data_IF_499631809473
#
_entry.id   IF_499631809473
#
_cell.length_a   1.000
_cell.length_b   1.000
_cell.length_c   1.000
_cell.angle_alpha   90.00
_cell.angle_beta   90.00
_cell.angle_gamma   90.00
#
_symmetry.space_group_name_H-M   'P 1'
#
loop_
_entity.id
_entity.type
_entity.pdbx_description
1 polymer ?
#
# COMPACT_ATOMS: atom_id res chain seq x y z
N UNK A 1 59.81 -8.37 -46.25
CA UNK A 1 58.56 -7.66 -46.21
C UNK A 1 56.99 -8.61 -46.59
N UNK A 2 57.08 -9.06 -47.66
CA UNK A 2 56.06 -9.77 -48.08
C UNK A 2 55.54 -11.34 -47.15
N UNK A 3 56.44 -11.74 -46.61
CA UNK A 3 56.63 -12.85 -45.83
C UNK A 3 56.14 -12.80 -44.73
N UNK A 4 56.01 -11.50 -43.77
CA UNK A 4 55.90 -11.17 -42.50
C UNK A 4 54.12 -10.55 -42.68
N UNK A 5 53.81 -10.14 -43.74
CA UNK A 5 52.22 -9.83 -43.54
C UNK A 5 51.49 -10.84 -44.38
N UNK A 6 51.84 -11.92 -44.98
CA UNK A 6 51.49 -13.63 -44.96
C UNK A 6 51.42 -13.82 -43.98
N UNK A 7 51.83 -13.84 -42.71
CA UNK A 7 52.20 -15.08 -41.70
C UNK A 7 50.38 -13.79 -40.52
N UNK A 8 50.57 -12.67 -41.07
CA UNK A 8 49.65 -11.20 -39.64
C UNK A 8 47.87 -11.90 -40.95
N UNK A 9 48.23 -11.88 -42.10
CA UNK A 9 46.82 -12.43 -42.82
C UNK A 9 46.53 -13.65 -42.51
N UNK A 10 46.88 -14.36 -42.69
CA UNK A 10 46.82 -16.10 -42.09
C UNK A 10 46.20 -15.99 -40.71
N UNK A 11 47.23 -15.28 -39.46
CA UNK A 11 46.57 -15.54 -38.15
C UNK A 11 45.29 -14.58 -38.08
N UNK A 12 44.89 -13.92 -39.19
CA UNK A 12 43.67 -12.78 -38.95
C UNK A 12 42.42 -13.60 -39.35
N UNK A 13 42.51 -15.25 -40.01
CA UNK A 13 41.58 -15.70 -40.68
C UNK A 13 41.34 -16.92 -39.64
N UNK A 14 42.19 -17.58 -38.68
CA UNK A 14 41.72 -18.12 -37.88
C UNK A 14 41.17 -18.18 -36.84
N UNK A 15 40.50 -16.54 -36.36
CA UNK A 15 40.05 -16.27 -35.83
C UNK A 15 38.22 -15.92 -35.96
N UNK A 16 38.03 -16.21 -37.23
CA UNK A 16 36.61 -16.43 -37.65
C UNK A 16 35.94 -17.96 -37.33
N UNK A 17 36.71 -19.03 -37.58
CA UNK A 17 36.09 -20.50 -37.29
C UNK A 17 36.08 -20.62 -36.06
N UNK A 18 35.49 -20.02 -34.96
CA UNK A 18 35.70 -20.76 -33.78
C UNK A 18 34.41 -20.50 -33.20
N UNK A 19 33.43 -20.64 -34.26
CA UNK A 19 32.15 -20.72 -33.58
C UNK A 19 31.39 -21.83 -34.34
N UNK A 20 31.08 -22.88 -33.74
CA UNK A 20 31.47 -24.26 -33.99
C UNK A 20 29.69 -24.16 -33.47
N UNK A 21 28.74 -24.06 -34.36
CA UNK A 21 27.28 -23.92 -34.59
C UNK A 21 26.99 -25.74 -33.82
N UNK A 22 26.94 -26.15 -32.72
CA UNK A 22 25.83 -27.74 -32.76
C UNK A 22 25.04 -27.53 -33.12
N UNK A 23 24.78 -28.01 -33.89
CA UNK A 23 23.60 -28.26 -34.34
C UNK A 23 22.42 -28.93 -33.40
N UNK A 24 21.64 -28.63 -32.74
CA UNK A 24 20.70 -29.21 -31.82
C UNK A 24 19.99 -29.38 -32.43
N UNK A 25 20.07 -31.35 -32.01
CA UNK A 25 19.19 -32.50 -32.94
C UNK A 25 17.81 -31.59 -32.22
N UNK A 26 16.55 -31.71 -32.88
CA UNK A 26 15.42 -31.42 -32.85
C UNK A 26 14.92 -32.93 -32.30
N UNK A 27 15.27 -32.98 -30.73
CA UNK A 27 14.09 -33.41 -29.76
C UNK A 27 13.18 -32.43 -29.66
N UNK A 28 11.89 -32.66 -30.17
CA UNK A 28 10.53 -32.84 -29.93
C UNK A 28 10.27 -33.15 -28.24
N UNK A 29 11.13 -32.83 -27.58
CA UNK A 29 10.63 -31.86 -26.15
C UNK A 29 9.06 -31.77 -26.01
N UNK A 30 7.99 -32.94 -26.35
CA UNK A 30 6.82 -31.80 -25.08
C UNK A 30 6.79 -30.74 -24.64
N UNK A 31 6.55 -29.72 -25.24
CA UNK A 31 6.37 -29.01 -24.21
C UNK A 31 5.41 -29.39 -22.84
N UNK A 32 5.37 -30.29 -22.27
CA UNK A 32 4.82 -30.51 -21.30
C UNK A 32 4.53 -29.44 -20.33
N UNK A 33 3.59 -28.44 -20.67
CA UNK A 33 3.02 -27.16 -19.72
C UNK A 33 2.97 -27.69 -18.64
N UNK A 34 4.33 -27.71 -17.74
CA UNK A 34 3.90 -27.91 -16.16
C UNK A 34 3.61 -27.05 -15.87
N UNK A 35 1.84 -26.37 -15.91
CA UNK A 35 1.47 -25.93 -15.26
C UNK A 35 1.94 -26.11 -13.96
N UNK A 36 2.96 -24.73 -13.85
CA UNK A 36 3.53 -25.02 -12.18
C UNK A 36 2.00 -24.44 -11.27
N UNK A 37 1.54 -25.71 -10.66
CA UNK A 37 0.36 -25.15 -10.11
C UNK A 37 0.76 -24.49 -8.51
N UNK A 38 0.41 -23.43 -7.74
CA UNK A 38 1.06 -22.76 -7.09
C UNK A 38 0.25 -22.98 -6.03
N UNK A 39 0.49 -24.65 -5.04
CA UNK A 39 0.11 -24.91 -4.40
C UNK A 39 0.26 -24.28 -2.48
N UNK A 40 1.07 -23.09 -3.10
CA UNK A 40 1.24 -22.08 -1.68
C UNK A 40 0.45 -21.14 -1.35
N UNK A 41 -0.42 -21.31 -0.14
CA UNK A 41 -1.72 -20.50 -0.23
C UNK A 41 -0.83 -19.89 1.62
N UNK A 42 -0.96 -18.09 1.04
CA UNK A 42 -0.92 -17.48 2.20
C UNK A 42 -1.92 -17.28 3.16
N UNK A 43 -1.69 -17.69 4.75
CA UNK A 43 -2.40 -17.57 5.68
C UNK A 43 -2.76 -16.30 5.71
N UNK A 44 -4.59 -16.24 5.85
CA UNK A 44 -5.05 -14.97 6.64
C UNK A 44 -4.77 -15.08 8.45
N UNK A 45 -3.84 -13.88 8.64
CA UNK A 45 -4.10 -13.56 9.82
C UNK A 45 -4.26 -12.04 10.12
N UNK A 46 -4.99 -11.84 11.80
CA UNK A 46 -4.96 -10.78 12.29
C UNK A 46 -4.01 -10.56 13.12
N UNK A 47 -3.61 -11.37 13.85
CA UNK A 47 -2.07 -11.00 14.56
C UNK A 47 -1.53 -10.09 14.74
N UNK A 48 -1.32 -8.88 15.52
CA UNK A 48 -0.84 -8.06 15.32
C UNK A 48 -0.95 -6.87 14.16
N UNK A 49 -1.80 -7.07 13.94
CA UNK A 49 -2.76 -5.77 13.09
C UNK A 49 -3.52 -4.86 14.25
N UNK A 50 -2.72 -3.20 13.53
CA UNK A 50 -3.22 -2.39 14.23
C UNK A 50 -4.79 -2.30 13.77
N UNK A 51 -6.05 -1.66 14.47
CA UNK A 51 -6.96 -0.82 14.37
C UNK A 51 -7.38 -0.64 13.19
N UNK A 52 -8.16 -0.77 12.43
CA UNK A 52 -8.64 -0.06 11.06
C UNK A 52 -8.97 1.25 11.49
N UNK A 53 -8.21 2.48 10.57
CA UNK A 53 -8.56 4.14 11.09
C UNK A 53 -9.50 4.05 10.25
N UNK A 54 -10.42 4.54 10.00
CA UNK A 54 -11.05 5.15 9.20
C UNK A 54 -10.96 6.85 9.01
N UNK A 55 -11.20 7.07 7.72
CA UNK A 55 -10.70 8.35 7.60
C UNK A 55 -11.54 9.28 7.56
N UNK A 56 -11.60 10.65 8.20
CA UNK A 56 -12.39 11.89 8.70
C UNK A 56 -13.13 12.13 7.16
N UNK A 57 -14.31 12.67 7.63
CA UNK A 57 -14.88 13.18 5.94
C UNK A 57 -14.06 14.24 4.98
N UNK A 58 -13.21 15.46 5.67
CA UNK A 58 -12.20 15.90 4.93
C UNK A 58 -11.18 15.10 4.50
N UNK A 59 -10.48 14.29 5.37
CA UNK A 59 -9.22 13.38 4.93
C UNK A 59 -10.09 12.76 3.26
N UNK A 60 -10.93 12.06 3.70
CA UNK A 60 -11.68 10.97 2.46
C UNK A 60 -12.00 11.94 1.52
N UNK A 61 -12.29 12.84 1.55
CA UNK A 61 -11.75 14.09 0.25
C UNK A 61 -10.66 14.06 -0.90
N UNK A 62 -9.95 14.93 0.55
CA UNK A 62 -8.71 14.84 -0.03
C UNK A 62 -7.79 13.85 -0.65
N UNK A 63 -8.45 12.73 -0.22
CA UNK A 63 -7.70 11.01 -0.99
C UNK A 63 -8.59 10.53 -1.97
N UNK A 64 -9.31 11.10 -2.49
CA UNK A 64 -10.76 10.93 -3.58
C UNK A 64 -10.20 10.66 -4.78
N UNK A 65 -9.26 11.43 -5.25
CA UNK A 65 -8.72 11.14 -6.72
C UNK A 65 -6.74 10.73 -6.48
N UNK A 66 -6.71 10.57 -5.32
CA UNK A 66 -5.20 10.22 -5.16
C UNK A 66 -4.94 8.16 -5.47
N UNK A 67 -4.84 8.17 -6.85
CA UNK A 67 -4.70 7.22 -7.53
C UNK A 67 -3.95 5.83 -6.45
N UNK A 68 -2.78 6.49 -6.13
CA UNK A 68 -1.82 5.97 -5.04
C UNK A 68 -2.29 4.76 -4.13
N UNK A 69 -2.98 6.20 -3.43
CA UNK A 69 -3.92 5.19 -2.21
C UNK A 69 -5.21 4.73 -2.33
N UNK A 70 -5.99 4.83 -3.85
CA UNK A 70 -7.13 4.14 -3.84
C UNK A 70 -6.32 2.80 -4.19
N UNK A 71 -5.56 2.24 -4.79
CA UNK A 71 -4.83 1.03 -5.06
C UNK A 71 -4.33 1.10 -3.82
N UNK A 72 -3.52 0.72 -2.92
CA UNK A 72 -3.36 1.00 -1.67
C UNK A 72 -4.69 -0.29 -0.74
N UNK A 73 -5.49 1.23 -0.62
CA UNK A 73 -7.02 0.85 0.09
C UNK A 73 -7.18 -0.35 -0.72
N UNK A 74 -7.26 -0.57 -1.93
CA UNK A 74 -8.08 -1.62 -2.46
C UNK A 74 -7.29 -2.96 -2.97
N UNK A 75 -6.35 -3.14 -2.33
CA UNK A 75 -5.16 -4.27 -2.53
C UNK A 75 -4.85 -5.20 -1.52
N UNK A 76 -4.62 -4.15 -0.46
CA UNK A 76 -3.84 -4.86 0.76
C UNK A 76 -4.64 -5.71 1.30
N UNK A 77 -6.46 -6.09 1.23
CA UNK A 77 -6.87 -6.76 1.65
C UNK A 77 -6.77 -7.84 1.37
N UNK A 78 -6.75 -8.22 0.43
CA UNK A 78 -6.50 -8.94 -1.09
C UNK A 78 -5.18 -9.88 -0.83
N UNK A 79 -4.40 -9.46 0.15
CA UNK A 79 -2.61 -10.22 0.17
C UNK A 79 -2.95 -11.11 1.16
N UNK A 80 -3.60 -11.70 1.46
CA UNK A 80 -4.06 -12.66 2.32
C UNK A 80 -5.32 -13.69 1.81
N UNK A 81 -5.06 -14.66 2.30
CA UNK A 81 -6.00 -16.17 2.21
C UNK A 81 -5.87 -16.32 0.61
N UNK A 82 -5.20 -16.32 0.03
CA UNK A 82 -4.71 -16.48 -1.71
C UNK A 82 -3.59 -17.11 -1.98
N UNK A 83 -3.46 -17.77 -3.08
CA UNK A 83 -2.26 -18.34 -3.73
C UNK A 83 -0.99 -17.65 -3.81
N UNK A 84 -0.25 -17.88 -2.95
CA UNK A 84 1.26 -16.99 -3.46
C UNK A 84 1.44 -16.60 -4.84
N UNK A 85 1.20 -16.93 -6.08
CA UNK A 85 1.09 -16.15 -7.06
C UNK A 85 0.20 -15.03 -7.49
N UNK A 86 -1.02 -14.81 -6.49
CA UNK A 86 -2.14 -14.21 -6.63
C UNK A 86 -1.35 -12.77 -5.97
N UNK A 87 -0.71 -13.25 -4.49
CA UNK A 87 -0.10 -12.49 -3.66
C UNK A 87 1.01 -11.54 -4.33
N UNK A 88 2.10 -12.60 -5.14
CA UNK A 88 3.06 -11.60 -5.98
C UNK A 88 2.20 -10.74 -7.04
N UNK A 89 1.44 -11.48 -7.81
CA UNK A 89 0.64 -10.37 -8.50
C UNK A 89 -0.04 -8.81 -8.54
N UNK A 90 -0.82 -9.09 -6.90
CA UNK A 90 -1.06 -7.78 -6.18
C UNK A 90 0.40 -7.29 -6.28
N UNK A 91 1.29 -7.85 -5.39
CA UNK A 91 2.01 -6.83 -4.95
C UNK A 91 3.26 -6.34 -6.19
N UNK A 92 3.30 -6.94 -7.06
CA UNK A 92 3.83 -6.55 -8.42
C UNK A 92 2.87 -4.86 -8.85
N UNK A 93 1.80 -5.48 -9.03
CA UNK A 93 0.79 -4.09 -9.56
C UNK A 93 0.94 -2.67 -8.09
N UNK A 94 0.95 -2.82 -7.13
CA UNK A 94 1.23 -2.19 -6.29
C UNK A 94 2.65 -1.20 -5.84
N UNK A 95 4.04 -2.25 -6.40
CA UNK A 95 4.87 -1.96 -6.62
C UNK A 95 5.38 -0.69 -7.82
N UNK A 96 4.33 -1.45 -9.11
CA UNK A 96 4.76 -0.53 -10.18
C UNK A 96 3.93 0.76 -10.02
N UNK A 97 2.58 0.94 -8.93
CA UNK A 97 2.24 2.57 -8.91
C UNK A 97 2.52 2.92 -7.90
N UNK A 98 3.98 2.93 -7.47
CA UNK A 98 5.05 3.49 -7.18
C UNK A 98 6.31 4.31 -8.06
N UNK A 99 6.65 2.70 -8.98
CA UNK A 99 7.82 2.87 -9.51
C UNK A 99 7.07 4.45 -11.23
N UNK A 100 5.52 3.56 -11.56
CA UNK A 100 5.34 4.56 -12.83
C UNK A 100 5.23 5.42 -12.21
N UNK A 101 5.33 6.09 -11.23
CA UNK A 101 5.45 7.75 -10.45
C UNK A 101 6.57 8.36 -10.57
N UNK A 102 7.85 7.42 -10.47
CA UNK A 102 9.37 7.58 -10.80
C UNK A 102 9.57 8.12 -11.93
N UNK A 103 9.20 6.75 -12.49
CA UNK A 103 9.52 7.35 -14.00
C UNK A 103 9.23 7.97 -14.92
N UNK A 104 8.43 8.98 -14.52
CA UNK A 104 8.76 10.41 -14.92
C UNK A 104 9.48 11.71 -14.52
N UNK A 105 10.93 10.68 -14.76
CA UNK A 105 12.23 11.85 -14.04
C UNK A 105 12.66 13.08 -14.48
N UNK A 106 11.53 13.77 -15.44
CA UNK A 106 11.68 15.05 -16.00
C UNK A 106 10.86 15.92 -15.57
N UNK A 107 9.81 15.27 -15.18
CA UNK A 107 9.01 16.15 -14.51
C UNK A 107 8.33 15.34 -12.96
N UNK A 108 9.23 15.98 -11.81
CA UNK A 108 8.80 15.65 -10.31
C UNK A 108 7.02 14.95 -10.44
N UNK A 109 7.16 14.03 -10.65
CA UNK A 109 5.59 13.35 -10.44
C UNK A 109 5.44 13.47 -8.70
N UNK A 110 4.89 14.46 -8.18
CA UNK A 110 4.85 14.07 -6.82
C UNK A 110 3.94 12.80 -6.45
N UNK A 111 4.36 11.82 -5.76
CA UNK A 111 3.09 10.92 -5.43
C UNK A 111 2.67 11.17 -4.29
N UNK A 112 2.46 12.53 -4.15
CA UNK A 112 1.19 12.99 -2.94
C UNK A 112 0.54 14.26 -3.42
N UNK A 113 -0.42 14.64 -3.60
CA UNK A 113 -1.53 15.49 -4.21
C UNK A 113 -0.94 16.61 -3.16
N UNK A 114 -0.93 18.04 -3.67
CA UNK A 114 -0.52 19.39 -3.21
C UNK A 114 -1.31 19.66 -1.73
N UNK A 115 -2.66 19.32 -1.62
CA UNK A 115 -3.53 19.34 -0.64
C UNK A 115 -3.12 18.66 0.71
N UNK A 116 -2.39 17.45 0.23
CA UNK A 116 -1.61 16.17 1.27
C UNK A 116 -0.14 16.59 1.37
N UNK A 117 0.36 17.29 0.69
CA UNK A 117 2.11 17.42 0.49
C UNK A 117 2.41 17.85 2.47
N UNK A 118 3.09 16.38 3.10
CA UNK A 118 3.19 17.50 3.77
C UNK A 118 4.84 16.60 4.24
N UNK A 119 5.99 17.00 5.07
CA UNK A 119 7.00 15.73 5.60
C UNK A 119 6.24 14.28 6.36
N UNK A 120 5.47 15.01 7.05
CA UNK A 120 4.76 14.18 7.73
C UNK A 120 4.25 12.69 6.97
N UNK A 121 2.89 13.03 5.89
CA UNK A 121 2.56 12.49 5.04
C UNK A 121 3.73 11.39 4.19
N UNK A 122 4.81 12.27 3.47
CA UNK A 122 5.75 11.66 2.78
C UNK A 122 6.87 10.87 3.49
N UNK A 123 7.06 10.76 4.58
CA UNK A 123 7.44 9.98 5.70
C UNK A 123 7.14 8.69 5.69
N UNK A 124 5.41 9.00 6.05
CA UNK A 124 4.49 7.69 5.75
C UNK A 124 4.23 6.79 4.53
N UNK A 125 4.56 7.75 3.87
CA UNK A 125 4.11 7.31 2.06
C UNK A 125 5.49 6.14 1.99
N UNK A 126 7.16 6.89 2.39
CA UNK A 126 8.05 5.71 2.01
C UNK A 126 7.94 4.72 2.86
N UNK A 127 7.32 4.89 3.81
CA UNK A 127 7.44 3.76 5.50
C UNK A 127 6.33 2.74 4.47
N UNK A 128 5.54 2.85 3.97
CA UNK A 128 4.67 2.26 3.37
C UNK A 128 5.40 1.34 1.87
N UNK A 129 6.04 1.91 1.15
CA UNK A 129 7.06 1.70 0.02
C UNK A 129 8.02 0.71 0.37
N UNK A 130 8.51 1.16 1.33
CA UNK A 130 9.79 0.48 2.19
C UNK A 130 9.42 -1.16 2.68
N UNK A 131 7.89 -0.86 3.07
CA UNK A 131 7.34 -2.47 3.56
C UNK A 131 6.86 -2.91 2.37
N UNK A 132 6.16 -2.67 1.68
CA UNK A 132 5.81 -3.31 0.39
C UNK A 132 7.21 -3.94 0.01
N UNK A 133 8.32 -3.24 -0.71
CA UNK A 133 9.01 -3.68 -1.43
C UNK A 133 10.03 -4.63 -0.11
N UNK A 134 9.71 -4.72 0.69
CA UNK A 134 10.30 -5.73 1.73
C UNK A 134 9.41 -7.28 1.61
N UNK A 135 7.93 -7.28 1.64
CA UNK A 135 7.03 -8.22 1.33
C UNK A 135 7.30 -9.17 0.35
N UNK A 136 7.49 -7.81 -0.80
CA UNK A 136 7.76 -8.45 -2.04
C UNK A 136 9.06 -9.50 -2.41
N UNK A 137 9.85 -8.91 -1.20
CA UNK A 137 11.44 -9.35 -1.64
C UNK A 137 11.21 -11.12 -0.37
N UNK A 138 10.49 -10.88 -0.03
CA UNK A 138 9.86 -12.21 1.29
C UNK A 138 8.95 -12.90 -0.17
N UNK A 139 8.39 -12.64 -1.20
CA UNK A 139 7.51 -13.17 -1.91
C UNK A 139 8.57 -13.95 -3.25
N UNK A 140 9.10 -13.27 -3.40
CA UNK A 140 10.15 -13.40 -4.76
C UNK A 140 11.04 -14.06 -4.16
N UNK A 141 11.20 -15.05 -3.31
CA UNK A 141 12.78 -15.77 -2.87
C UNK A 141 12.41 -17.09 -3.58
N UNK A 142 13.55 -17.66 -3.84
CA UNK A 142 13.21 -19.17 -4.28
C UNK A 142 12.49 -19.85 -3.44
N UNK A 143 12.67 -20.25 -2.50
CA UNK A 143 12.28 -20.40 -1.41
C UNK A 143 11.33 -19.82 -0.45
N UNK A 144 10.04 -19.23 -0.83
CA UNK A 144 9.62 -18.51 -0.27
C UNK A 144 8.94 -19.16 1.40
N UNK A 145 8.58 -18.10 2.12
CA UNK A 145 8.49 -18.87 3.67
C UNK A 145 6.38 -18.08 3.77
N UNK A 146 5.69 -18.69 4.10
CA UNK A 146 4.64 -18.02 4.03
C UNK A 146 4.18 -17.59 5.63
N UNK A 147 5.05 -17.79 6.72
CA UNK A 147 4.75 -17.10 7.70
C UNK A 147 5.80 -15.98 7.78
N UNK A 148 6.63 -15.31 7.05
CA UNK A 148 7.49 -14.32 6.49
C UNK A 148 6.38 -13.78 6.05
N UNK A 149 5.70 -14.01 4.59
CA UNK A 149 4.84 -13.24 3.86
C UNK A 149 4.00 -12.77 4.69
N UNK A 150 3.00 -13.48 5.61
CA UNK A 150 2.23 -13.12 6.45
C UNK A 150 2.31 -11.91 6.98
N UNK A 151 3.77 -11.85 7.93
CA UNK A 151 4.60 -10.70 8.90
C UNK A 151 4.50 -9.46 8.48
N UNK A 152 5.50 -9.74 7.20
CA UNK A 152 5.33 -8.70 6.22
C UNK A 152 4.09 -7.75 5.48
N UNK A 153 3.22 -8.84 5.45
CA UNK A 153 1.80 -8.31 4.65
C UNK A 153 0.91 -6.76 6.09
N UNK A 154 1.41 -7.85 7.51
CA UNK A 154 0.33 -7.13 8.26
C UNK A 154 1.47 -6.16 8.66
N UNK A 155 2.86 -6.13 8.55
CA UNK A 155 3.52 -4.93 8.67
C UNK A 155 3.52 -3.55 7.59
N UNK A 156 3.47 -4.04 6.65
CA UNK A 156 2.80 -3.43 5.56
C UNK A 156 1.38 -2.58 5.56
N UNK A 157 0.36 -3.70 5.99
CA UNK A 157 -1.13 -3.38 6.43
C UNK A 157 -0.99 -1.87 7.55
N UNK A 158 -0.36 -2.41 8.80
CA UNK A 158 0.29 -1.72 9.88
C UNK A 158 0.71 -0.04 9.22
N UNK A 159 1.86 0.17 8.58
CA UNK A 159 2.18 1.04 7.61
C UNK A 159 1.04 2.26 7.17
N UNK A 160 0.08 1.19 6.58
CA UNK A 160 -1.05 1.89 5.93
C UNK A 160 -1.68 2.60 6.77
N UNK A 161 -2.29 1.71 8.01
CA UNK A 161 -2.85 2.90 9.09
C UNK A 161 -2.19 3.74 9.88
N UNK A 162 -0.83 3.84 9.62
CA UNK A 162 -0.33 4.56 10.13
C UNK A 162 -0.34 6.19 9.39
N UNK A 163 -0.31 5.83 8.24
CA UNK A 163 -0.68 6.93 6.51
C UNK A 163 -1.86 7.32 6.71
N UNK A 164 -3.03 6.41 7.07
CA UNK A 164 -4.69 6.79 7.41
C UNK A 164 -4.51 7.86 8.59
N UNK A 165 -3.81 7.59 9.84
CA UNK A 165 -3.59 8.73 10.87
C UNK A 165 -2.87 10.14 10.53
N UNK A 166 -1.84 10.23 9.73
CA UNK A 166 -1.50 11.17 9.37
C UNK A 166 -2.11 11.68 8.01
N UNK A 167 -2.79 11.60 7.19
CA UNK A 167 -3.70 11.79 6.92
C UNK A 167 -4.86 12.57 7.28
N UNK A 168 -5.67 11.98 8.52
CA UNK A 168 -6.56 12.42 9.49
C UNK A 168 -5.80 13.51 10.42
N UNK A 169 -4.80 13.72 10.59
CA UNK A 169 -4.12 14.53 11.58
C UNK A 169 -3.99 15.88 10.67
N UNK A 170 -3.79 15.61 9.31
CA UNK A 170 -3.59 17.24 8.69
C UNK A 170 -4.87 17.53 8.65
N UNK A 171 -6.35 16.98 8.96
CA UNK A 171 -7.39 17.87 8.61
C UNK A 171 -7.68 17.94 10.23
N UNK A 172 -7.13 17.77 11.52
CA UNK A 172 -7.39 17.83 12.69
C UNK A 172 -7.52 19.49 12.67
N UNK A 173 -8.51 19.88 13.46
CA UNK A 173 -8.51 21.08 14.05
C UNK A 173 -7.73 21.55 15.24
N UNK A 174 -7.09 23.12 14.82
CA UNK A 174 -6.31 23.30 16.16
C UNK A 174 -7.60 23.69 17.33
N UNK A 175 -7.07 23.74 18.62
CA UNK A 175 -7.77 24.13 19.34
C UNK A 175 -8.93 25.07 19.62
N UNK A 176 -7.97 26.39 19.01
CA UNK A 176 -8.50 27.60 18.59
C UNK A 176 -9.32 27.39 17.45
N UNK A 177 -9.67 26.83 16.23
CA UNK A 177 -10.70 26.40 15.88
C UNK A 177 -11.57 25.71 16.32
N UNK A 178 -11.57 24.72 16.96
CA UNK A 178 -12.30 23.85 17.91
C UNK A 178 -13.26 25.26 18.55
N UNK A 179 -12.71 26.16 19.15
CA UNK A 179 -13.01 26.54 20.03
C UNK A 179 -13.85 27.62 19.65
N UNK A 180 -13.33 28.23 18.51
CA UNK A 180 -14.53 28.99 17.68
C UNK A 180 -15.18 29.07 16.89
N UNK A 181 -15.71 27.35 16.38
CA UNK A 181 -16.47 26.51 16.18
C UNK A 181 -17.68 26.18 17.31
N UNK A 182 -16.82 26.25 18.63
CA UNK A 182 -18.10 25.95 19.57
C UNK A 182 -18.67 27.25 20.20
N UNK A 183 -18.16 28.10 19.87
CA UNK A 183 -18.63 29.59 19.86
C UNK A 183 -19.46 30.07 19.17
N UNK A 184 -19.53 29.85 17.58
CA UNK A 184 -20.33 30.26 16.54
C UNK A 184 -21.48 29.29 16.41
N UNK A 185 -21.54 28.14 17.22
CA UNK A 185 -22.59 27.14 17.39
C UNK A 185 -23.28 27.20 18.61
N UNK A 186 -22.59 28.15 20.13
CA UNK A 186 -23.89 28.76 20.72
C UNK A 186 -24.35 29.73 20.39
N UNK A 187 -23.56 31.11 19.80
CA UNK A 187 -24.53 32.29 19.11
C UNK A 187 -25.36 31.71 17.96
N UNK A 188 -25.32 30.84 17.55
CA UNK A 188 -26.38 30.47 16.13
C UNK A 188 -27.32 29.56 17.24
N UNK A 189 -27.51 29.36 18.44
CA UNK A 189 -28.47 28.12 19.02
C UNK A 189 -29.18 29.72 19.67
N UNK A 190 -28.28 30.77 20.14
CA UNK A 190 -28.80 32.13 21.46
C UNK A 190 -29.67 32.50 20.32
N UNK A 191 -29.35 32.92 18.96
CA UNK A 191 -30.18 33.82 18.00
C UNK A 191 -31.39 33.13 17.44
N UNK A 192 -31.56 31.70 17.68
CA UNK A 192 -32.64 30.92 17.33
C UNK A 192 -33.83 31.40 18.15
N UNK A 193 -34.93 32.30 17.69
CA UNK A 193 -36.13 32.60 18.76
C UNK A 193 -36.61 31.36 19.76
N UNK A 194 -36.27 31.98 20.90
CA UNK A 194 -37.05 31.27 22.32
C UNK A 194 -38.07 29.96 21.57
N UNK A 195 -37.78 28.74 21.37
CA UNK A 195 -38.73 27.96 21.18
C UNK A 195 -39.50 27.59 22.78
N UNK A 196 -39.79 28.18 23.34
CA UNK A 196 -40.66 27.95 24.51
C UNK A 196 -39.82 27.39 25.43
N UNK A 197 -39.36 28.24 26.36
CA UNK A 197 -38.89 27.53 27.94
C UNK A 197 -39.57 26.37 28.12
N UNK A 198 -38.58 25.49 28.44
CA UNK A 198 -39.48 24.21 28.91
C UNK A 198 -39.53 24.46 30.54
N UNK A 199 -41.04 24.28 30.98
CA UNK A 199 -41.23 24.01 32.13
C UNK A 199 -40.53 22.85 33.04
N UNK A 200 -40.18 23.15 34.37
CA UNK A 200 -38.98 21.98 34.84
C UNK A 200 -39.87 21.69 35.62
N UNK A 201 -39.63 20.34 34.52
CA UNK A 201 -40.01 18.90 34.77
C UNK A 201 -39.56 18.54 35.89
N UNK A 202 -40.15 18.55 37.10
CA UNK A 202 -39.64 17.90 38.52
C UNK A 202 -39.19 16.15 38.24
N UNK A 203 -38.09 16.60 38.89
CA UNK A 203 -37.31 14.43 38.82
C UNK A 203 -38.52 13.46 38.80
N UNK A 204 -38.91 12.94 37.69
CA UNK A 204 -39.40 11.78 38.14
C UNK A 204 -39.33 10.90 39.38
N UNK A 205 -39.80 10.33 40.43
CA UNK A 205 -39.75 9.68 41.47
C UNK A 205 -38.75 8.13 40.99
N UNK A 206 -37.82 8.34 41.68
CA UNK A 206 -36.40 7.26 41.55
C UNK A 206 -37.53 5.57 42.31
N UNK A 207 -37.81 4.90 41.06
CA UNK A 207 -38.92 3.40 41.64
C UNK A 207 -37.64 2.90 42.47
N UNK A 208 -37.80 2.96 43.61
CA UNK A 208 -37.24 2.13 44.61
C UNK A 208 -37.24 0.45 44.37
N UNK A 209 -36.71 -0.59 43.46
CA UNK A 209 -36.42 -1.71 43.41
C UNK A 209 -36.69 -2.64 45.02
N UNK A 210 -37.67 -2.84 45.54
CA UNK A 210 -37.55 -3.88 46.32
C UNK A 210 -37.23 -5.04 46.07
N UNK A 211 -36.08 -5.96 46.56
CA UNK A 211 -36.17 -7.59 46.20
C UNK A 211 -37.31 -8.50 47.09
N UNK A 212 -38.18 -8.65 46.48
CA UNK A 212 -38.71 -9.83 46.88
C UNK A 212 -38.06 -10.75 47.89
N UNK A 213 -38.33 -11.05 49.41
CA UNK A 213 -38.12 -12.00 50.03
C UNK A 213 -39.14 -13.66 49.41
#
# INVERSE_FOLDING_TARGET
MKQRILIYLLSLFFLFTACEKKEAQDQESETINVVTIDTMMIPNSTQGLKPSLRLTPKAQEAVRDWSLYQNLSKRLDSLQGVSLGKTKSQLSILIATFDGQEEAEEAIVNLTPDNLESPAINARLLSVETKLKIVNNYAQKSEPNAQEITNGIIELKNAFQNLNLQVNEKFALTIEEMLEQLNQEIDKTNDSPEAEKPTPRGKPPVKIYKPNQ
#
